data_IF_496484803340
#
_entry.id   IF_496484803340
#
_cell.length_a   1.000
_cell.length_b   1.000
_cell.length_c   1.000
_cell.angle_alpha   90.00
_cell.angle_beta   90.00
_cell.angle_gamma   90.00
#
_symmetry.space_group_name_H-M   'P 1'
#
loop_
_entity.id
_entity.type
_entity.pdbx_description
1 polymer ?
#
# COMPACT_ATOMS: atom_id res chain seq x y z
N UNK A 1 -22.61 8.17 -6.73
CA UNK A 1 -21.36 8.20 -7.24
C UNK A 1 -20.78 7.05 -7.73
N UNK A 2 -19.99 6.86 -8.12
CA UNK A 2 -19.42 5.87 -8.55
C UNK A 2 -18.29 4.94 -7.20
N UNK A 3 -17.31 6.05 -6.70
CA UNK A 3 -16.67 5.12 -5.48
C UNK A 3 -17.55 4.75 -4.81
N UNK A 4 -18.52 5.15 -4.07
CA UNK A 4 -19.17 4.56 -3.34
C UNK A 4 -19.45 3.29 -3.54
N UNK A 5 -20.35 3.30 -4.79
CA UNK A 5 -20.96 1.85 -4.94
C UNK A 5 -19.81 0.98 -5.24
N UNK A 6 -18.34 1.03 -6.26
CA UNK A 6 -17.89 -0.12 -6.05
C UNK A 6 -17.16 0.21 -4.79
N UNK A 7 -16.84 0.86 -3.78
CA UNK A 7 -16.38 0.43 -2.70
C UNK A 7 -16.88 -0.11 -1.86
N UNK A 8 -18.29 0.24 -1.84
CA UNK A 8 -19.49 -0.84 -1.30
C UNK A 8 -19.17 -2.51 -1.50
N UNK A 9 -18.97 -2.65 -3.03
CA UNK A 9 -18.84 -3.96 -3.38
C UNK A 9 -17.64 -4.39 -2.94
N UNK A 10 -16.49 -3.36 -2.79
CA UNK A 10 -15.13 -4.09 -2.32
C UNK A 10 -15.82 -4.70 -0.90
N UNK A 11 -15.86 -3.93 -0.05
CA UNK A 11 -16.52 -3.98 1.13
C UNK A 11 -17.40 -5.50 1.84
N UNK A 12 -18.59 -5.77 0.96
CA UNK A 12 -18.96 -6.68 1.61
C UNK A 12 -18.11 -7.74 0.87
N UNK A 13 -17.42 -7.68 -0.26
CA UNK A 13 -16.69 -9.03 -0.55
C UNK A 13 -15.57 -9.52 0.98
N UNK A 14 -14.76 -7.96 1.32
CA UNK A 14 -14.32 -8.23 2.05
C UNK A 14 -14.31 -8.80 3.52
N UNK A 15 -15.91 -8.50 3.71
CA UNK A 15 -15.98 -9.50 4.92
C UNK A 15 -16.71 -10.71 5.12
N UNK A 16 -17.12 -11.43 3.48
CA UNK A 16 -16.95 -12.53 3.17
C UNK A 16 -15.38 -13.45 3.43
N UNK A 17 -15.02 -12.58 2.42
CA UNK A 17 -13.28 -13.84 2.56
C UNK A 17 -11.82 -12.42 2.13
N UNK A 18 -11.27 -12.84 3.05
CA UNK A 18 -10.23 -12.07 2.84
C UNK A 18 -8.90 -13.19 2.71
N UNK A 19 -7.94 -12.87 1.82
CA UNK A 19 -6.29 -13.77 1.85
C UNK A 19 -6.17 -13.96 2.85
N UNK A 20 -5.31 -14.83 3.15
CA UNK A 20 -4.06 -14.96 4.41
C UNK A 20 -2.95 -13.68 4.64
N UNK A 21 -2.86 -13.42 6.01
CA UNK A 21 -2.32 -12.24 6.20
C UNK A 21 -3.35 -11.17 5.85
N UNK A 22 -3.85 -10.84 5.68
CA UNK A 22 -4.56 -9.21 4.94
C UNK A 22 -6.12 -9.43 5.74
N UNK A 23 -6.31 -8.13 6.63
CA UNK A 23 -7.00 -8.04 7.61
C UNK A 23 -7.87 -6.25 7.31
N UNK A 24 -8.89 -6.32 7.21
CA UNK A 24 -9.55 -5.34 7.57
C UNK A 24 -9.47 -4.63 8.89
N UNK A 25 -9.23 -3.16 8.75
CA UNK A 25 -9.30 -2.65 11.02
C UNK A 25 -10.43 -1.91 10.44
N UNK A 26 -10.01 -0.48 9.27
CA UNK A 26 -11.52 0.29 9.34
C UNK A 26 -11.93 0.28 8.17
N UNK A 27 -13.38 0.53 8.10
CA UNK A 27 -14.04 0.89 6.63
C UNK A 27 -14.95 1.70 7.05
N UNK A 28 -15.58 2.88 7.86
CA UNK A 28 -16.11 3.48 8.54
C UNK A 28 -17.25 4.59 7.12
N UNK A 29 -16.27 4.61 6.30
CA UNK A 29 -16.33 5.71 5.10
C UNK A 29 -16.19 5.23 4.05
N UNK A 30 -16.47 5.71 2.96
CA UNK A 30 -15.37 5.70 1.54
C UNK A 30 -14.43 7.11 1.18
N UNK A 31 -13.63 7.33 2.16
CA UNK A 31 -12.64 8.42 1.97
C UNK A 31 -11.65 7.75 2.36
N UNK A 32 -11.37 6.85 3.93
CA UNK A 32 -9.98 6.48 4.64
C UNK A 32 -10.54 5.15 5.09
N UNK A 33 -9.48 4.00 4.32
CA UNK A 33 -10.20 2.76 5.11
C UNK A 33 -8.46 2.30 5.95
N UNK A 34 -8.39 1.51 6.39
CA UNK A 34 -7.17 0.80 7.21
C UNK A 34 -7.59 -0.31 6.95
N UNK A 35 -5.97 -0.78 6.42
CA UNK A 35 -6.11 -2.31 6.71
C UNK A 35 -4.62 -2.87 7.06
N UNK A 36 -4.93 -4.08 7.55
CA UNK A 36 -2.96 -4.61 7.96
C UNK A 36 -3.00 -6.17 6.68
N UNK A 37 -1.38 -6.12 7.09
CA UNK A 37 -0.89 -6.98 6.16
C UNK A 37 0.51 -7.75 7.19
N UNK A 38 0.69 -8.63 6.73
CA UNK A 38 1.51 -9.35 7.46
C UNK A 38 2.13 -10.48 6.40
N UNK A 39 3.47 -10.99 5.97
CA UNK A 39 3.94 -11.27 5.46
C UNK A 39 3.83 -12.97 5.56
N UNK A 40 3.27 -13.89 5.42
CA UNK A 40 2.97 -15.00 5.94
C UNK A 40 3.84 -16.00 5.68
N UNK A 41 5.30 -16.25 4.50
CA UNK A 41 6.49 -16.81 4.08
C UNK A 41 6.87 -16.46 5.68
N UNK A 42 8.17 -17.50 5.52
CA UNK A 42 8.96 -17.12 6.51
C UNK A 42 10.19 -16.46 5.28
N UNK A 43 10.17 -14.77 6.06
CA UNK A 43 10.79 -13.86 5.68
C UNK A 43 11.87 -13.50 6.85
N UNK A 44 12.90 -13.22 7.27
CA UNK A 44 13.72 -12.70 8.94
C UNK A 44 13.60 -11.05 9.21
N UNK A 45 12.93 -10.62 6.99
CA UNK A 45 12.78 -8.68 7.86
C UNK A 45 11.52 -8.36 8.28
N UNK A 46 10.30 -9.53 7.90
CA UNK A 46 9.54 -9.29 8.31
C UNK A 46 8.77 -10.26 9.36
N UNK A 47 9.68 -11.05 9.86
CA UNK A 47 8.85 -12.23 10.17
C UNK A 47 8.67 -11.59 12.01
N UNK A 48 6.98 -11.93 12.14
CA UNK A 48 6.59 -11.52 13.65
C UNK A 48 5.78 -10.02 13.73
N UNK A 49 5.73 -9.79 12.87
CA UNK A 49 5.60 -8.28 11.87
C UNK A 49 4.40 -7.85 11.42
N UNK A 50 3.45 -6.58 11.73
CA UNK A 50 2.25 -6.40 11.18
C UNK A 50 1.90 -5.03 10.49
N UNK A 51 2.08 -4.70 9.55
CA UNK A 51 1.67 -3.19 9.12
C UNK A 51 0.72 -3.10 8.73
N UNK A 52 0.84 -1.58 9.18
CA UNK A 52 -0.90 -1.02 8.60
C UNK A 52 -0.93 0.10 7.54
N UNK A 53 -1.74 -0.15 6.77
CA UNK A 53 -2.14 0.47 5.54
C UNK A 53 -2.76 1.40 5.44
N UNK A 54 -2.80 2.73 5.16
CA UNK A 54 -3.98 3.55 5.04
C UNK A 54 -4.41 4.36 3.48
N UNK A 55 -5.46 3.66 3.33
CA UNK A 55 -5.82 3.86 1.62
C UNK A 55 -6.98 4.99 1.83
N UNK A 56 -6.38 6.05 0.92
CA UNK A 56 -7.36 7.41 0.83
C UNK A 56 -8.17 7.53 -0.98
N UNK A 57 -9.18 7.59 -0.63
CA UNK A 57 -10.14 7.41 -1.89
C UNK A 57 -9.95 8.64 -2.47
N UNK A 58 -10.98 9.04 -3.77
CA UNK A 58 -11.29 9.97 -4.38
C UNK A 58 -12.75 9.62 -4.67
N UNK A 59 -13.56 11.06 -4.93
CA UNK A 59 -14.84 10.59 -6.00
C UNK A 59 -14.52 9.77 -7.04
N UNK A 60 -12.98 9.65 -7.63
CA UNK A 60 -13.39 8.97 -9.07
C UNK A 60 -12.47 7.95 -8.96
N UNK A 61 -12.73 7.27 -8.00
CA UNK A 61 -12.12 5.76 -7.78
C UNK A 61 -13.36 4.84 -8.19
N UNK A 62 -13.55 4.03 -9.22
CA UNK A 62 -11.77 3.23 -9.33
C UNK A 62 -11.63 4.03 -10.82
N UNK A 63 -11.47 5.42 -11.08
CA UNK A 63 -10.56 5.37 -12.12
C UNK A 63 -9.71 5.99 -11.82
N UNK A 64 -9.59 6.81 -10.73
CA UNK A 64 -7.95 7.09 -10.34
C UNK A 64 -7.61 6.08 -9.17
N UNK A 65 -6.76 5.93 -9.07
CA UNK A 65 -5.34 5.05 -7.93
C UNK A 65 -6.46 5.60 -6.36
N UNK A 66 -5.90 4.74 -5.72
CA UNK A 66 -6.25 5.12 -4.16
C UNK A 66 -4.79 5.57 -3.68
N UNK A 67 -4.57 6.71 -3.05
CA UNK A 67 -3.41 7.16 -2.46
C UNK A 67 -3.31 5.91 -1.29
N UNK A 68 -2.23 5.13 -1.09
CA UNK A 68 -1.84 4.32 -0.44
C UNK A 68 0.00 4.68 0.21
N UNK A 69 -0.51 4.29 1.88
CA UNK A 69 0.88 4.80 2.29
C UNK A 69 0.56 3.46 3.56
N UNK A 70 2.16 3.19 3.93
CA UNK A 70 2.21 2.88 5.36
C UNK A 70 2.21 3.52 6.46
N UNK A 71 1.37 3.17 7.52
CA UNK A 71 1.46 4.10 9.12
C UNK A 71 2.28 3.70 10.13
N UNK A 72 2.74 4.43 10.99
CA UNK A 72 3.85 4.17 11.84
C UNK A 72 3.14 4.69 12.70
N UNK A 73 2.59 2.95 13.84
CA UNK A 73 2.54 3.57 15.22
C UNK A 73 2.84 2.87 16.21
N UNK A 74 2.59 3.07 17.54
CA UNK A 74 3.53 1.82 18.94
C UNK A 74 3.72 0.17 18.39
N UNK A 75 2.40 0.03 17.59
CA UNK A 75 2.75 -1.32 17.42
C UNK A 75 3.09 -2.06 15.74
N UNK A 76 2.78 -0.55 15.02
CA UNK A 76 3.17 -1.05 13.61
C UNK A 76 4.38 -0.11 13.05
N UNK A 77 5.11 -1.15 12.68
CA UNK A 77 6.53 -0.61 11.47
C UNK A 77 6.12 0.40 10.68
N UNK A 78 6.84 0.82 10.04
CA UNK A 78 7.18 0.92 8.34
C UNK A 78 8.31 0.11 8.11
N UNK A 79 7.31 -0.78 7.04
CA UNK A 79 8.52 -2.12 6.66
C UNK A 79 9.65 -1.75 5.97
N UNK A 80 10.99 -2.88 6.28
CA UNK A 80 11.79 -2.16 5.43
C UNK A 80 11.76 -3.01 3.94
N UNK A 81 11.79 -1.77 3.32
CA UNK A 81 12.33 -1.91 1.79
C UNK A 81 12.79 -1.31 1.12
N UNK A 82 13.47 -1.51 -0.39
CA UNK A 82 14.07 -0.68 -1.61
C UNK A 82 13.18 0.30 -2.01
N UNK A 83 12.02 0.12 -2.03
CA UNK A 83 10.66 0.80 -2.64
C UNK A 83 9.89 1.31 -1.55
N UNK A 84 10.52 1.46 -0.06
CA UNK A 84 9.42 1.83 0.73
C UNK A 84 9.96 2.82 1.52
N UNK A 85 9.78 4.04 1.36
CA UNK A 85 10.37 5.48 2.30
C UNK A 85 9.98 5.35 3.77
N UNK A 86 10.98 6.21 4.20
CA UNK A 86 10.84 5.53 6.19
C UNK A 86 9.52 6.92 6.61
N UNK A 87 8.66 7.77 5.59
CA UNK A 87 7.52 7.96 6.13
C UNK A 87 6.36 7.40 5.67
N UNK A 88 6.80 5.73 4.98
CA UNK A 88 5.00 5.05 4.89
C UNK A 88 5.18 5.32 2.74
N UNK A 89 5.43 6.33 2.42
CA UNK A 89 5.54 6.39 0.74
C UNK A 89 6.21 5.33 -0.05
N UNK A 90 5.03 4.37 -0.52
CA UNK A 90 5.52 3.58 -1.65
C UNK A 90 5.61 3.32 -2.82
N UNK A 91 6.89 3.09 -3.49
CA UNK A 91 7.04 3.24 -4.86
C UNK A 91 6.73 2.32 -5.72
N UNK A 92 5.38 1.87 -5.82
CA UNK A 92 4.83 0.72 -6.51
C UNK A 92 4.22 1.55 -7.93
N UNK A 93 4.76 0.66 -8.87
CA UNK A 93 3.84 1.18 -10.35
C UNK A 93 2.35 1.12 -10.13
N UNK A 94 1.56 0.07 -9.54
CA UNK A 94 0.14 0.12 -9.37
C UNK A 94 -0.42 0.76 -9.06
N UNK A 95 0.41 1.92 -8.11
CA UNK A 95 -0.52 2.57 -7.52
C UNK A 95 -0.01 4.16 -8.45
N UNK A 96 0.87 4.26 -9.86
CA UNK A 96 1.10 4.76 -10.56
C UNK A 96 0.16 5.25 -11.51
N UNK A 97 -0.34 6.54 -12.16
CA UNK A 97 -1.14 6.76 -12.88
C UNK A 97 -0.84 6.22 -14.46
N UNK A 98 0.48 5.64 -14.64
CA UNK A 98 0.48 4.58 -15.57
C UNK A 98 -0.01 3.13 -15.46
N UNK A 99 0.24 2.75 -14.27
CA UNK A 99 -0.28 1.14 -13.76
C UNK A 99 -1.18 1.67 -13.24
N UNK A 100 -2.15 1.90 -12.85
CA UNK A 100 -3.55 1.79 -12.39
C UNK A 100 -4.24 1.11 -13.39
N UNK A 101 -5.56 0.81 -12.95
CA UNK A 101 -6.79 0.38 -13.77
C UNK A 101 -7.63 -0.14 -12.74
N UNK A 102 -8.66 0.35 -13.42
CA UNK A 102 -10.17 0.10 -12.65
C UNK A 102 -10.72 -1.76 -12.39
N UNK A 103 -9.51 -2.93 -12.96
CA UNK A 103 -9.93 -3.70 -12.32
C UNK A 103 -8.96 -4.25 -11.21
N UNK A 104 -8.19 -3.53 -10.86
CA UNK A 104 -7.45 -3.47 -9.68
C UNK A 104 -8.56 -3.26 -8.60
N UNK A 105 -8.32 -3.55 -7.20
CA UNK A 105 -9.05 -3.16 -6.15
C UNK A 105 -8.27 -3.17 -4.42
N UNK A 106 -8.48 -3.00 -3.80
CA UNK A 106 -8.07 -3.10 -2.33
C UNK A 106 -7.48 -4.28 -1.78
N UNK A 107 -8.27 -5.51 -2.33
CA UNK A 107 -7.57 -6.26 -1.88
C UNK A 107 -6.21 -6.89 -3.06
N UNK A 108 -6.44 -6.12 -4.18
CA UNK A 108 -5.22 -6.76 -4.73
C UNK A 108 -3.90 -5.73 -4.57
N UNK A 109 -3.92 -4.54 -4.01
CA UNK A 109 -3.16 -3.72 -3.70
C UNK A 109 -2.18 -4.27 -2.57
N UNK A 110 -3.46 -4.99 -1.76
CA UNK A 110 -2.83 -5.65 -0.67
C UNK A 110 -1.85 -6.59 -0.49
N UNK A 111 -2.65 -7.98 -1.50
CA UNK A 111 -1.97 -8.64 -2.12
C UNK A 111 -0.48 -8.54 -2.47
N UNK A 112 -0.68 -7.57 -3.61
CA UNK A 112 0.87 -6.79 -4.38
C UNK A 112 1.80 -6.69 -3.44
N UNK A 113 1.32 -5.52 -2.54
CA UNK A 113 1.92 -5.17 -1.64
C UNK A 113 2.73 -6.40 -0.61
N UNK A 114 2.28 -7.57 -0.23
CA UNK A 114 2.50 -8.88 0.44
C UNK A 114 3.26 -9.25 -0.45
N UNK A 115 3.40 -9.33 -1.52
CA UNK A 115 3.95 -10.44 -2.67
C UNK A 115 5.20 -9.02 -2.68
N UNK A 116 5.16 -8.04 -2.95
CA UNK A 116 6.84 -7.18 -2.93
C UNK A 116 7.27 -7.72 -1.68
N UNK A 117 6.42 -7.67 -0.42
CA UNK A 117 7.49 -7.79 0.91
C UNK A 117 8.09 -9.04 1.06
N UNK A 118 7.03 -9.88 0.53
CA UNK A 118 7.47 -11.36 0.32
C UNK A 118 8.65 -12.26 -0.20
N UNK A 119 8.78 -11.18 -1.38
CA UNK A 119 10.23 -11.33 -2.12
C UNK A 119 11.10 -10.37 -2.07
N UNK A 120 11.52 -10.12 -1.51
CA UNK A 120 12.45 -8.80 -0.37
C UNK A 120 13.49 -9.56 0.45
N UNK A 121 14.69 -9.20 0.23
CA UNK A 121 16.12 -9.98 0.71
C UNK A 121 16.74 -8.55 1.26
N UNK A 122 16.51 -7.52 0.75
CA UNK A 122 17.51 -5.71 1.04
C UNK A 122 16.73 -5.50 2.25
N UNK A 123 17.44 -5.54 3.59
CA UNK A 123 17.09 -4.54 4.43
C UNK A 123 17.50 -3.20 4.35
N UNK A 124 17.05 -2.33 3.22
CA UNK A 124 17.10 -0.89 2.74
C UNK A 124 15.95 0.29 2.45
N UNK A 125 16.61 0.94 2.45
CA UNK A 125 15.36 2.18 1.84
C UNK A 125 15.82 2.89 0.43
N UNK A 126 14.81 3.50 0.22
CA UNK A 126 15.23 3.79 -1.70
C UNK A 126 16.56 4.87 -1.13
N UNK A 127 16.98 4.54 -2.31
CA UNK A 127 18.13 5.91 -2.82
C UNK A 127 17.59 7.59 -2.47
N UNK A 128 18.24 8.20 -1.18
CA UNK A 128 18.24 9.23 -1.00
C UNK A 128 16.86 9.42 -0.08
N UNK A 129 16.53 8.59 0.49
CA UNK A 129 15.16 8.54 1.14
C UNK A 129 15.20 9.87 2.66
N UNK A 130 16.43 10.25 3.71
CA UNK A 130 16.65 10.84 4.14
C UNK A 130 15.73 12.38 3.66
N UNK A 131 16.18 13.18 2.50
CA UNK A 131 16.18 13.91 1.64
C UNK A 131 14.47 13.91 1.14
N UNK A 132 14.35 12.88 0.80
CA UNK A 132 12.98 12.75 0.11
C UNK A 132 11.93 12.92 1.65
N UNK A 133 11.91 12.23 2.40
CA UNK A 133 11.25 12.03 3.77
C UNK A 133 11.42 13.78 4.46
N UNK A 134 12.47 14.32 4.20
CA UNK A 134 12.70 15.71 4.66
C UNK A 134 11.61 17.12 3.49
N UNK A 135 12.17 16.87 2.40
CA UNK A 135 11.95 17.84 1.51
C UNK A 135 11.19 17.75 0.77
N UNK A 136 10.43 16.29 0.69
CA UNK A 136 8.98 15.96 -0.75
C UNK A 136 7.79 16.66 0.51
N UNK A 137 7.40 17.18 -0.56
CA UNK A 137 5.97 18.01 -0.43
C UNK A 137 4.21 17.30 -1.26
N UNK A 138 4.90 16.92 -2.15
CA UNK A 138 3.84 15.96 -2.56
C UNK A 138 3.53 15.04 -2.53
N UNK A 139 2.04 14.97 -2.53
CA UNK A 139 1.38 13.69 -2.67
C UNK A 139 1.77 12.84 -3.29
N UNK A 140 1.51 11.34 -2.41
CA UNK A 140 2.19 9.94 -3.09
C UNK A 140 1.64 10.18 -4.60
N UNK A 141 0.49 9.99 -5.06
CA UNK A 141 -0.23 9.88 -6.21
C UNK A 141 0.75 11.32 -7.29
N UNK A 142 1.28 12.12 -6.96
CA UNK A 142 1.19 13.36 -7.84
C UNK A 142 3.12 13.09 -8.11
N UNK A 143 3.87 11.99 -7.11
CA UNK A 143 5.17 11.61 -7.21
C UNK A 143 5.20 11.32 -8.76
N UNK A 144 6.75 11.60 -9.05
CA UNK A 144 6.71 11.12 -10.65
C UNK A 144 8.19 10.03 -10.12
N UNK A 145 8.11 8.57 -9.65
CA UNK A 145 8.93 8.18 -9.54
C UNK A 145 9.51 7.02 -10.42
N UNK A 146 10.70 6.81 -10.67
CA UNK A 146 12.06 6.19 -11.78
C UNK A 146 11.76 4.50 -11.27
N UNK A 147 11.00 3.75 -12.13
CA UNK A 147 11.47 2.40 -11.73
C UNK A 147 11.96 1.63 -12.58
N UNK A 148 12.82 0.85 -11.83
CA UNK A 148 13.87 0.12 -12.09
C UNK A 148 13.53 -1.58 -11.99
N UNK A 149 13.19 -2.41 -12.91
CA UNK A 149 13.23 -3.74 -12.59
C UNK A 149 13.99 -4.74 -12.02
N UNK A 150 15.08 -4.19 -12.21
CA UNK A 150 16.34 -5.07 -11.67
C UNK A 150 16.24 -5.10 -9.93
N UNK A 151 15.95 -3.87 -9.66
CA UNK A 151 16.35 -3.38 -8.30
C UNK A 151 14.89 -4.05 -7.26
N UNK A 152 13.78 -4.82 -7.52
CA UNK A 152 12.84 -5.21 -7.10
C UNK A 152 13.57 -6.33 -6.06
#
# INVERSE_FOLDING_TARGET
>A
MFASKRLGKELAKMHDKLPPGITLIKADDFQTWLMDIQVMDSNPLYEGETYRLKFSFTPQYPIEAPEVIFLRDETHPIPWHPHIYSNGIICLDLLDRSGWSPVHNVESVCVSLQSMLTSNTKKERPQGDENFVRYNTQRPRDINFVFHDETV
#
